data_IF_362744150634
#
_entry.id   IF_362744150634
#
_cell.length_a   1.000
_cell.length_b   1.000
_cell.length_c   1.000
_cell.angle_alpha   90.00
_cell.angle_beta   90.00
_cell.angle_gamma   90.00
#
_symmetry.space_group_name_H-M   'P 1'
#
loop_
_entity.id
_entity.type
_entity.pdbx_description
1 polymer ?
#
# COMPACT_ATOMS: atom_id res chain seq x y z
N UNK A 1 -2.82 39.76 19.24
CA UNK A 1 -2.29 38.73 18.51
C UNK A 1 -2.43 37.35 18.32
N UNK A 2 -3.26 37.21 17.80
CA UNK A 2 -3.86 35.97 17.47
C UNK A 2 -2.81 35.17 17.31
N UNK A 3 -1.88 34.22 17.93
CA UNK A 3 -0.83 33.06 17.60
C UNK A 3 -1.59 32.68 16.71
N UNK A 4 -1.36 32.93 15.36
CA UNK A 4 -1.43 31.68 14.21
C UNK A 4 -0.82 30.53 14.29
N UNK A 5 -1.83 29.49 15.35
CA UNK A 5 -1.40 27.89 15.97
C UNK A 5 -0.46 27.30 13.89
N UNK A 6 0.19 27.35 14.10
CA UNK A 6 1.58 26.89 13.32
C UNK A 6 1.04 25.55 13.09
N UNK A 7 0.43 24.55 12.52
CA UNK A 7 -0.10 23.48 12.18
C UNK A 7 1.28 22.59 12.24
N UNK A 8 1.37 21.48 13.07
CA UNK A 8 2.31 20.70 13.18
C UNK A 8 2.33 19.41 12.67
N UNK A 9 2.32 19.20 11.80
CA UNK A 9 3.06 18.18 10.63
C UNK A 9 4.03 17.28 11.09
N UNK A 10 3.59 16.09 11.45
CA UNK A 10 4.33 14.89 11.86
C UNK A 10 4.37 13.69 10.89
N UNK A 11 5.46 13.91 10.36
CA UNK A 11 6.10 12.54 9.52
C UNK A 11 6.59 11.51 10.29
N UNK A 12 5.91 10.37 10.46
CA UNK A 12 6.38 8.96 10.42
C UNK A 12 5.91 8.19 9.74
N UNK A 13 7.19 7.61 9.84
CA UNK A 13 7.45 6.20 8.30
C UNK A 13 8.38 4.86 9.00
N UNK A 14 8.19 3.87 8.59
CA UNK A 14 9.81 2.86 9.01
C UNK A 14 10.56 3.07 7.21
N UNK A 15 11.08 2.00 7.24
CA UNK A 15 12.40 1.84 5.81
C UNK A 15 11.56 0.64 5.32
N UNK A 16 10.13 0.54 4.82
CA UNK A 16 9.39 -0.45 4.34
C UNK A 16 9.06 0.14 3.53
N UNK A 17 8.65 1.22 4.04
CA UNK A 17 7.88 2.83 2.81
C UNK A 17 6.63 3.10 3.15
N UNK A 18 6.11 2.60 4.38
CA UNK A 18 4.61 2.74 5.04
C UNK A 18 4.81 3.97 5.89
N UNK A 19 4.67 5.03 4.62
CA UNK A 19 4.59 6.84 5.55
C UNK A 19 3.01 6.61 6.10
N UNK A 20 3.08 7.25 7.26
CA UNK A 20 1.41 8.12 7.26
C UNK A 20 1.98 9.25 7.93
N UNK A 21 0.99 10.41 7.45
CA UNK A 21 0.79 11.74 7.38
C UNK A 21 -0.14 11.55 8.64
N UNK A 22 0.14 12.31 10.04
CA UNK A 22 -0.40 12.49 10.96
C UNK A 22 -0.61 14.18 11.41
N UNK A 23 -2.00 14.51 11.51
CA UNK A 23 -2.23 15.97 11.33
C UNK A 23 -3.78 15.87 12.92
N UNK A 24 -3.00 16.37 13.86
CA UNK A 24 -3.78 16.70 14.71
C UNK A 24 -5.02 17.79 14.86
N UNK A 25 -6.07 17.65 15.24
CA UNK A 25 -7.23 18.69 14.48
C UNK A 25 -7.88 19.04 15.45
N UNK A 26 -8.79 20.13 15.83
CA UNK A 26 -9.73 20.39 17.16
C UNK A 26 -10.57 18.89 17.26
N UNK A 27 -11.09 18.89 16.35
CA UNK A 27 -12.06 17.66 16.45
C UNK A 27 -11.11 15.97 16.31
N UNK A 28 -10.07 15.69 16.19
CA UNK A 28 -9.33 14.47 16.37
C UNK A 28 -8.21 14.42 15.66
N UNK A 29 -7.98 13.23 15.06
CA UNK A 29 -6.89 12.72 13.70
C UNK A 29 -7.27 12.85 12.77
N UNK A 30 -6.20 13.19 11.49
CA UNK A 30 -6.70 13.01 10.48
C UNK A 30 -5.47 12.24 10.01
N UNK A 31 -5.70 10.63 9.39
CA UNK A 31 -4.41 9.64 9.04
C UNK A 31 -4.65 9.63 7.69
N UNK A 32 -3.60 10.65 6.82
CA UNK A 32 -3.54 9.73 5.71
C UNK A 32 -2.41 9.54 5.49
N UNK A 33 -2.45 7.99 4.79
CA UNK A 33 -1.70 6.59 4.25
C UNK A 33 -1.75 6.52 3.25
N UNK A 34 -0.94 5.93 2.52
CA UNK A 34 -1.33 5.31 1.08
C UNK A 34 -2.09 4.30 1.13
N UNK A 35 -2.98 4.20 0.07
CA UNK A 35 -3.39 2.65 -0.85
C UNK A 35 -2.65 1.64 -0.66
N UNK A 36 -2.65 0.74 -0.09
CA UNK A 36 -1.14 -0.70 -0.20
C UNK A 36 -2.05 -1.49 -0.86
N UNK A 37 -3.01 -1.64 -0.98
CA UNK A 37 -3.75 -2.61 -1.57
C UNK A 37 -3.25 -3.14 -2.99
N UNK A 38 -3.08 -4.29 -3.38
CA UNK A 38 -2.53 -4.67 -4.45
C UNK A 38 -3.29 -3.93 -5.88
N UNK A 39 -4.43 -3.96 -5.67
CA UNK A 39 -5.22 -2.87 -6.56
C UNK A 39 -4.34 -1.67 -6.90
N UNK A 40 -4.50 -0.96 -5.99
CA UNK A 40 -3.86 0.06 -6.01
C UNK A 40 -2.45 0.06 -6.48
N UNK A 41 -1.54 -1.04 -6.19
CA UNK A 41 0.25 -1.14 -6.40
C UNK A 41 -0.43 -1.77 -7.75
N UNK A 42 -1.23 -2.39 -7.92
CA UNK A 42 -1.39 -2.67 -9.92
C UNK A 42 -1.59 -1.59 -11.05
N UNK A 43 -2.57 -0.79 -10.36
CA UNK A 43 -2.89 0.25 -11.28
C UNK A 43 -1.39 1.67 -10.75
N UNK A 44 -0.63 1.66 -10.10
CA UNK A 44 0.54 3.12 -10.08
C UNK A 44 1.70 2.02 -10.92
N UNK A 45 1.14 0.61 -11.05
CA UNK A 45 3.21 0.29 -12.16
C UNK A 45 2.34 -0.03 -12.78
N UNK A 46 1.21 -0.06 -13.60
CA UNK A 46 0.71 -0.34 -14.82
C UNK A 46 0.61 -2.18 -14.85
N UNK A 47 0.31 -2.75 -14.22
CA UNK A 47 0.52 -3.98 -13.82
C UNK A 47 -1.02 -4.40 -14.28
N UNK A 48 -1.14 -5.52 -15.19
CA UNK A 48 -2.52 -6.31 -15.08
C UNK A 48 -1.92 -7.81 -14.08
N UNK A 49 -3.39 -8.36 -14.12
CA UNK A 49 -2.89 -9.52 -13.55
C UNK A 49 -2.63 -11.08 -14.69
N UNK A 50 -1.83 -11.37 -14.38
CA UNK A 50 -1.25 -12.98 -15.44
C UNK A 50 -2.17 -13.96 -15.22
N UNK A 51 -2.43 -14.24 -16.68
CA UNK A 51 -3.51 -15.53 -16.69
C UNK A 51 -2.44 -16.78 -16.17
N UNK A 52 -3.08 -17.76 -16.12
CA UNK A 52 -2.76 -19.18 -15.43
C UNK A 52 -1.47 -19.42 -16.27
N UNK A 53 -2.06 -19.47 -17.96
CA UNK A 53 -0.80 -19.47 -18.87
C UNK A 53 0.38 -19.12 -18.89
N UNK A 54 0.44 -17.56 -18.90
CA UNK A 54 1.68 -16.91 -18.34
C UNK A 54 2.42 -17.37 -17.14
N UNK A 55 1.29 -17.54 -16.31
CA UNK A 55 2.41 -18.01 -14.63
C UNK A 55 3.08 -19.19 -15.00
N UNK A 56 2.14 -20.30 -15.43
CA UNK A 56 3.14 -21.86 -16.05
C UNK A 56 4.20 -21.83 -17.20
N UNK A 57 3.91 -20.55 -17.96
CA UNK A 57 4.78 -20.66 -18.62
C UNK A 57 6.12 -19.85 -18.11
N UNK A 58 6.20 -18.98 -17.02
CA UNK A 58 7.38 -18.50 -16.33
C UNK A 58 7.72 -19.92 -15.22
N UNK A 59 6.18 -20.30 -14.21
CA UNK A 59 6.99 -20.95 -13.22
C UNK A 59 6.75 -22.23 -13.36
N UNK A 60 6.41 -22.73 -14.18
CA UNK A 60 5.76 -24.13 -14.30
C UNK A 60 4.15 -24.60 -13.66
N UNK A 61 4.00 -25.69 -14.15
CA UNK A 61 2.58 -26.12 -13.63
C UNK A 61 2.29 -26.20 -12.03
N UNK A 62 1.34 -25.31 -11.92
CA UNK A 62 1.08 -24.88 -10.32
C UNK A 62 0.63 -26.29 -9.90
N UNK A 63 0.96 -26.64 -8.66
CA UNK A 63 0.88 -28.28 -8.43
C UNK A 63 -0.48 -28.06 -6.94
N UNK A 64 -1.27 -29.40 -7.11
CA UNK A 64 -1.77 -29.30 -6.24
C UNK A 64 -1.09 -29.26 -4.97
N UNK A 65 -1.46 -28.92 -3.47
CA UNK A 65 -1.12 -28.75 -2.31
C UNK A 65 -0.74 -30.00 -1.85
N UNK A 66 -1.65 -30.70 -1.80
CA UNK A 66 -0.95 -32.03 -1.68
C UNK A 66 -0.35 -33.02 -2.56
N UNK A 67 0.28 -32.28 -3.14
CA UNK A 67 1.52 -32.59 -4.20
C UNK A 67 0.80 -33.99 -5.52
N UNK A 68 -0.19 -34.18 -5.14
CA UNK A 68 -1.33 -35.32 -6.36
C UNK A 68 -1.78 -34.49 -7.63
N UNK A 69 -0.79 -35.03 -8.43
CA UNK A 69 -0.88 -34.81 -9.79
C UNK A 69 -0.88 -35.54 -11.17
#
# INVERSE_FOLDING_TARGET
MESERQRRVLLAGDQSGDYVIVEEREDGLLILAPDASMAAMRRRHGLEPATLAEFEAEYGPVQSPDGEG
#
